data_IF_126023480380
#
_entry.id   IF_126023480380
#
_cell.length_a   1.000
_cell.length_b   1.000
_cell.length_c   1.000
_cell.angle_alpha   90.00
_cell.angle_beta   90.00
_cell.angle_gamma   90.00
#
_symmetry.space_group_name_H-M   'P 1'
#
loop_
_entity.id
_entity.type
_entity.pdbx_description
1 polymer ?
#
# COMPACT_ATOMS: atom_id res chain seq x y z
N UNK A 1 21.05 30.64 -23.67
CA UNK A 1 20.25 30.77 -22.11
C UNK A 1 19.59 29.17 -21.52
N UNK A 2 19.71 28.80 -20.93
CA UNK A 2 20.36 27.29 -20.56
C UNK A 2 18.56 27.21 -19.15
N UNK A 3 18.31 26.95 -18.95
CA UNK A 3 17.26 26.53 -17.91
C UNK A 3 16.99 24.99 -17.79
N UNK A 4 18.11 24.44 -17.56
CA UNK A 4 18.12 23.00 -17.42
C UNK A 4 18.89 22.41 -15.99
N UNK A 5 18.59 23.55 -15.13
CA UNK A 5 19.41 23.54 -13.72
C UNK A 5 18.84 23.37 -11.99
N UNK A 6 17.87 23.34 -12.23
CA UNK A 6 16.95 23.16 -10.99
C UNK A 6 16.29 22.72 -10.20
N UNK A 7 15.90 21.62 -10.82
CA UNK A 7 15.18 20.17 -10.87
C UNK A 7 16.14 19.31 -9.55
N UNK A 8 17.15 19.33 -9.21
CA UNK A 8 17.87 18.39 -8.53
C UNK A 8 17.97 19.24 -7.05
N UNK A 9 17.34 19.75 -6.68
CA UNK A 9 17.08 20.40 -5.36
C UNK A 9 16.05 20.31 -4.47
N UNK A 10 15.32 19.26 -4.37
CA UNK A 10 14.34 18.54 -3.85
C UNK A 10 14.41 17.23 -3.76
N UNK A 11 15.71 16.67 -4.12
CA UNK A 11 15.79 15.34 -3.12
C UNK A 11 16.51 15.69 -1.91
N UNK A 12 16.12 16.54 -0.60
CA UNK A 12 16.44 16.60 0.46
C UNK A 12 17.06 15.07 1.04
N UNK A 13 18.80 15.25 1.24
CA UNK A 13 19.05 13.99 1.60
C UNK A 13 18.86 13.61 3.39
N UNK A 14 18.31 14.47 3.65
CA UNK A 14 17.81 14.19 5.54
C UNK A 14 16.65 13.00 5.31
N UNK A 15 16.27 13.03 4.49
CA UNK A 15 14.89 11.90 4.28
C UNK A 15 15.48 10.46 3.21
N UNK A 16 16.37 10.68 3.41
CA UNK A 16 17.71 9.04 2.67
C UNK A 16 17.74 8.23 4.20
N UNK A 17 18.05 9.43 4.86
CA UNK A 17 18.52 8.51 6.59
C UNK A 17 17.22 7.50 7.06
N UNK A 18 15.99 8.21 6.59
CA UNK A 18 14.92 7.06 7.09
C UNK A 18 14.14 5.89 6.43
N UNK A 19 15.26 5.94 5.18
CA UNK A 19 15.17 4.53 4.43
C UNK A 19 16.51 4.22 4.97
N UNK A 20 17.49 4.11 4.89
CA UNK A 20 18.83 3.81 5.63
C UNK A 20 18.95 3.60 6.96
N UNK A 21 18.33 4.12 7.86
CA UNK A 21 17.94 3.91 9.27
C UNK A 21 17.14 1.97 9.45
N UNK A 22 18.47 1.25 9.49
CA UNK A 22 17.71 -0.10 9.72
C UNK A 22 16.89 -0.50 10.11
N UNK A 23 15.54 -0.54 9.35
CA UNK A 23 14.55 -1.60 9.70
C UNK A 23 14.84 -2.75 11.26
N UNK A 24 14.90 -2.13 12.49
CA UNK A 24 14.67 -3.03 13.29
C UNK A 24 14.40 -3.94 13.17
N UNK A 25 14.09 -5.50 13.01
CA UNK A 25 13.18 -6.29 12.67
C UNK A 25 12.08 -6.02 13.98
N UNK A 26 10.65 -6.11 13.37
CA UNK A 26 9.53 -5.89 13.81
C UNK A 26 9.76 -6.60 14.71
N UNK A 27 9.46 -6.40 16.61
CA UNK A 27 9.53 -7.08 17.30
C UNK A 27 8.51 -8.47 17.61
N UNK A 28 8.22 -9.51 16.60
CA UNK A 28 6.79 -9.52 17.23
C UNK A 28 6.42 -11.59 16.35
N UNK A 29 5.68 -11.95 16.54
CA UNK A 29 5.51 -13.18 15.65
C UNK A 29 5.30 -13.23 14.03
N UNK A 30 5.13 -11.91 13.41
CA UNK A 30 4.58 -11.75 12.43
C UNK A 30 6.34 -10.32 11.80
N UNK A 31 6.20 -10.93 10.25
CA UNK A 31 7.09 -10.26 9.79
C UNK A 31 6.35 -8.68 9.17
N UNK A 32 7.40 -7.47 8.51
CA UNK A 32 6.85 -6.41 8.42
C UNK A 32 6.05 -6.83 7.13
N UNK A 33 6.29 -7.54 5.90
CA UNK A 33 5.56 -8.21 5.10
C UNK A 33 4.24 -8.82 5.37
N UNK A 34 4.23 -9.24 6.24
CA UNK A 34 2.86 -10.39 6.90
C UNK A 34 2.40 -8.78 7.55
N UNK A 35 2.66 -8.22 8.02
CA UNK A 35 1.48 -7.07 8.30
C UNK A 35 1.06 -6.24 8.11
N UNK A 36 1.51 -5.85 7.12
CA UNK A 36 1.39 -4.81 5.54
C UNK A 36 0.10 -6.02 4.97
N UNK A 37 0.46 -7.03 4.33
CA UNK A 37 0.09 -7.93 3.48
C UNK A 37 -1.50 -7.90 4.41
N UNK A 38 -1.75 -8.65 5.93
CA UNK A 38 -2.38 -8.43 6.06
C UNK A 38 -3.54 -7.85 6.75
N UNK A 39 -3.26 -6.56 6.82
CA UNK A 39 -3.47 -5.32 6.91
C UNK A 39 -4.42 -4.76 5.13
N UNK A 40 -3.81 -4.93 4.55
CA UNK A 40 -4.80 -4.80 3.15
C UNK A 40 -5.82 -5.66 2.58
N UNK A 41 -5.47 -7.04 3.18
CA UNK A 41 -6.68 -8.09 2.96
C UNK A 41 -7.33 -7.81 4.04
N UNK A 42 -7.45 -7.15 5.74
CA UNK A 42 -8.35 -7.24 6.52
C UNK A 42 -8.59 -6.10 5.58
N UNK A 43 -8.50 -4.75 5.22
CA UNK A 43 -9.13 -3.87 4.69
C UNK A 43 -10.00 -4.13 3.54
N UNK A 44 -9.63 -4.84 2.36
CA UNK A 44 -10.36 -5.91 1.51
C UNK A 44 -11.58 -6.40 1.71
N UNK A 45 -11.38 -7.23 3.06
CA UNK A 45 -12.70 -7.98 3.46
C UNK A 45 -13.60 -7.00 4.38
N UNK A 46 -13.51 -6.36 4.96
CA UNK A 46 -14.02 -4.75 5.73
C UNK A 46 -15.14 -4.24 4.36
N UNK A 47 -14.59 -4.12 3.68
CA UNK A 47 -15.65 -3.60 2.42
C UNK A 47 -16.23 -4.36 1.47
N UNK A 48 -15.42 -5.57 1.65
CA UNK A 48 -16.56 -6.57 1.09
C UNK A 48 -18.26 -6.83 1.10
N UNK A 49 -18.83 -6.60 2.66
CA UNK A 49 -20.32 -6.18 2.73
C UNK A 49 -21.12 -4.85 2.27
N UNK A 50 -20.06 -3.95 2.08
CA UNK A 50 -20.72 -3.08 1.04
C UNK A 50 -20.44 -2.80 -0.10
N UNK A 51 -19.79 -3.22 -0.59
CA UNK A 51 -20.18 -4.11 -2.02
C UNK A 51 -21.01 -4.99 -2.36
N UNK A 52 -21.28 -6.21 -1.80
CA UNK A 52 -22.40 -6.92 -1.79
C UNK A 52 -24.01 -6.37 -1.27
N UNK A 53 -24.04 -5.58 -0.41
CA UNK A 53 -24.94 -4.63 -0.18
C UNK A 53 -25.59 -3.30 -1.84
N UNK A 54 -24.21 -2.76 -2.27
CA UNK A 54 -24.30 -2.09 -3.21
C UNK A 54 -24.44 -3.05 -4.62
N UNK A 55 -24.30 -4.29 -5.14
CA UNK A 55 -24.70 -5.48 -5.72
C UNK A 55 -26.35 -5.39 -5.54
N UNK A 56 -26.64 -5.72 -4.21
CA UNK A 56 -28.58 -5.69 -4.22
C UNK A 56 -28.96 -4.68 -4.05
N UNK A 57 -28.90 -3.74 -4.29
CA UNK A 57 -29.21 -2.40 -4.42
C UNK A 57 -29.29 -2.05 -6.03
N UNK A 58 -28.53 -2.97 -6.79
CA UNK A 58 -28.34 -3.05 -8.57
C UNK A 58 -27.19 -1.34 -8.48
N UNK A 59 -26.74 -0.50 -7.34
CA UNK A 59 -26.19 0.29 -7.87
C UNK A 59 -24.98 0.38 -8.80
N UNK A 60 -24.97 -0.12 -10.34
CA UNK A 60 -23.48 -0.10 -10.20
C UNK A 60 -22.67 0.68 -10.18
N UNK A 61 -22.70 2.07 -10.47
CA UNK A 61 -21.18 2.73 -10.16
C UNK A 61 -21.12 2.48 -8.48
N UNK A 62 -21.98 2.64 -7.74
CA UNK A 62 -21.03 2.09 -6.62
C UNK A 62 -20.21 0.94 -6.76
N UNK A 63 -20.88 -0.25 -7.09
CA UNK A 63 -20.59 -1.56 -7.20
C UNK A 63 -18.96 -1.71 -7.97
N UNK A 64 -19.09 -1.05 -8.94
CA UNK A 64 -17.86 -0.65 -10.03
C UNK A 64 -16.66 0.04 -8.78
N UNK A 65 -16.59 1.01 -8.08
CA UNK A 65 -16.03 1.88 -7.39
C UNK A 65 -15.42 1.19 -6.25
N UNK A 66 -16.10 -0.08 -5.14
CA UNK A 66 -16.31 -0.76 -4.35
C UNK A 66 -15.31 -1.89 -4.87
N UNK A 67 -15.65 -2.21 -5.90
CA UNK A 67 -14.88 -3.70 -6.37
C UNK A 67 -13.79 -2.84 -6.77
N UNK A 68 -13.33 -1.93 -7.58
CA UNK A 68 -12.24 -1.44 -7.83
C UNK A 68 -11.25 -0.74 -6.84
N UNK A 69 -11.83 -0.51 -5.70
CA UNK A 69 -11.24 -0.37 -4.32
C UNK A 69 -10.34 -1.40 -3.89
N UNK A 70 -11.58 -2.62 -3.27
CA UNK A 70 -10.94 -4.10 -3.31
C UNK A 70 -9.73 -4.60 -4.28
N UNK A 71 -9.71 -4.59 -5.31
CA UNK A 71 -8.51 -4.69 -6.54
C UNK A 71 -7.54 -4.44 -5.85
N UNK A 72 -7.38 -2.81 -5.96
CA UNK A 72 -6.49 -2.24 -5.86
C UNK A 72 -5.83 -2.44 -4.14
N UNK A 73 -6.19 -2.67 -2.89
CA UNK A 73 -6.11 -2.99 -1.41
C UNK A 73 -5.40 -4.23 -2.11
N UNK A 74 -5.97 -5.42 -2.53
CA UNK A 74 -5.28 -6.42 -2.55
C UNK A 74 -4.31 -6.25 -3.21
N UNK A 75 -3.71 -5.94 -4.68
CA UNK A 75 -2.97 -5.18 -5.59
C UNK A 75 -1.51 -5.14 -4.49
N UNK A 76 -1.93 -3.40 -3.85
CA UNK A 76 -0.67 -3.15 -3.38
C UNK A 76 -0.64 -3.82 -1.74
N UNK A 77 -1.58 -4.50 -1.15
CA UNK A 77 -0.74 -5.43 0.01
C UNK A 77 0.06 -6.26 -0.47
N UNK A 78 -0.48 -7.27 -1.72
CA UNK A 78 0.78 -7.86 -2.47
C UNK A 78 1.69 -7.61 -3.06
N UNK A 79 1.86 -5.96 -3.76
CA UNK A 79 3.07 -5.27 -3.83
C UNK A 79 3.83 -5.01 -2.99
N UNK A 80 3.37 -4.31 -2.02
CA UNK A 80 4.33 -3.62 -0.67
C UNK A 80 4.29 -4.91 -0.10
N UNK A 81 3.78 -5.94 0.65
CA UNK A 81 4.41 -7.26 1.08
C UNK A 81 5.64 -7.77 0.36
N UNK A 82 5.86 -7.62 -1.16
CA UNK A 82 6.49 -8.19 -1.91
C UNK A 82 8.56 -7.32 -2.02
N UNK A 83 7.88 -5.99 -1.67
CA UNK A 83 9.10 -5.06 -1.87
C UNK A 83 9.68 -5.18 -0.08
N UNK A 84 8.89 -5.35 1.29
CA UNK A 84 9.05 -5.60 2.36
C UNK A 84 9.88 -6.65 2.52
N UNK A 85 9.52 -7.95 2.03
CA UNK A 85 10.46 -9.12 1.89
C UNK A 85 11.40 -8.75 1.51
N UNK A 86 11.57 -8.20 0.51
CA UNK A 86 13.10 -7.79 -0.25
C UNK A 86 14.14 -6.86 0.83
N UNK A 87 13.08 -6.25 1.92
CA UNK A 87 14.35 -5.53 2.82
C UNK A 87 14.13 -6.48 3.86
N UNK A 88 13.59 -7.44 4.00
CA UNK A 88 13.75 -8.13 5.85
C UNK A 88 15.59 -8.96 5.98
N UNK A 89 16.07 -9.22 6.79
CA UNK A 89 17.36 -9.20 6.65
C UNK A 89 17.64 -10.94 6.66
#
# INVERSE_FOLDING_TARGET
MDDDDDAEEYLDPEYDDVAAAGGEPVPGPFSLSQLVTGVHLLAAAAVTPFLLLALLDGNLPQVVTLAALVVMLVIAGVYVGRVARRREP
#
